data_IF_522096474117
#
_entry.id   IF_522096474117
#
_cell.length_a   1.000
_cell.length_b   1.000
_cell.length_c   1.000
_cell.angle_alpha   90.00
_cell.angle_beta   90.00
_cell.angle_gamma   90.00
#
_symmetry.space_group_name_H-M   'P 1'
#
loop_
_entity.id
_entity.type
_entity.pdbx_description
1 polymer ?
#
# COMPACT_ATOMS: atom_id res chain seq x y z
N UNK A 1 -23.66 -16.66 6.19
CA UNK A 1 -23.04 -15.97 5.16
C UNK A 1 -21.86 -16.24 4.62
N UNK A 2 -21.20 -15.45 4.07
CA UNK A 2 -19.36 -16.14 3.14
C UNK A 2 -18.87 -15.04 3.76
N UNK A 3 -18.37 -15.15 4.89
CA UNK A 3 -17.33 -13.78 5.27
C UNK A 3 -15.91 -14.14 4.84
N UNK A 4 -15.92 -12.81 4.31
CA UNK A 4 -14.28 -12.44 4.01
C UNK A 4 -13.88 -11.31 4.12
N UNK A 5 -12.27 -11.01 4.42
CA UNK A 5 -12.02 -9.86 4.68
C UNK A 5 -12.05 -9.00 2.81
N UNK A 6 -12.78 -7.68 2.01
CA UNK A 6 -12.50 -7.24 1.26
C UNK A 6 -10.43 -6.94 0.74
N UNK A 7 -10.35 -7.75 -0.01
CA UNK A 7 -9.08 -7.76 -0.72
C UNK A 7 -8.63 -6.34 -1.02
N UNK A 8 -9.24 -5.22 -1.40
CA UNK A 8 -9.38 -3.48 -1.10
C UNK A 8 -8.71 -3.14 -0.17
N UNK A 9 -8.74 -3.52 1.10
CA UNK A 9 -8.44 -2.95 2.46
C UNK A 9 -6.98 -3.34 2.79
N UNK A 10 -6.18 -4.77 2.22
CA UNK A 10 -5.18 -5.66 2.02
C UNK A 10 -4.00 -4.91 1.25
N UNK A 11 -4.98 -4.10 -0.40
CA UNK A 11 -4.22 -3.41 -0.66
C UNK A 11 -4.17 -1.66 -0.67
N UNK A 12 -5.12 -1.19 0.34
CA UNK A 12 -4.90 -0.05 0.74
C UNK A 12 -4.38 0.02 1.75
N UNK A 13 -4.23 -0.77 3.05
CA UNK A 13 -2.94 -0.78 3.80
C UNK A 13 -1.40 -0.62 3.47
N UNK A 14 -1.30 -1.15 1.97
CA UNK A 14 0.06 -1.10 1.56
C UNK A 14 -0.08 0.23 0.81
N UNK A 15 -0.81 1.03 0.25
CA UNK A 15 -0.65 2.25 -0.09
C UNK A 15 -0.36 3.44 1.12
N UNK A 16 -1.26 2.74 2.36
CA UNK A 16 -0.89 3.77 3.68
C UNK A 16 0.52 3.59 4.53
N UNK A 17 0.77 2.20 3.91
CA UNK A 17 2.26 1.89 4.53
C UNK A 17 3.42 2.63 3.72
N UNK A 18 3.47 2.78 2.24
CA UNK A 18 3.92 3.87 1.56
C UNK A 18 4.16 5.26 2.15
N UNK A 19 3.02 5.61 1.85
CA UNK A 19 2.44 7.20 2.34
C UNK A 19 3.17 7.35 3.37
N UNK A 20 2.98 6.79 4.56
CA UNK A 20 3.88 6.94 6.06
C UNK A 20 5.12 6.96 5.90
N UNK A 21 5.62 5.99 5.24
CA UNK A 21 7.18 5.55 4.97
C UNK A 21 7.82 7.36 4.70
N UNK A 22 6.87 7.86 3.37
CA UNK A 22 7.44 9.43 2.64
C UNK A 22 7.55 10.10 3.96
N UNK A 23 6.33 10.12 4.77
CA UNK A 23 6.31 11.05 5.97
C UNK A 23 7.38 10.48 7.08
N UNK A 24 7.66 9.66 6.86
CA UNK A 24 8.65 9.44 8.31
C UNK A 24 10.17 9.85 8.14
N UNK A 25 10.47 9.93 6.75
CA UNK A 25 11.40 10.45 5.68
C UNK A 25 11.70 11.50 5.72
N UNK A 26 10.27 12.57 7.08
CA UNK A 26 10.63 13.92 6.94
C UNK A 26 10.03 14.68 5.47
N UNK A 27 9.26 13.98 4.65
CA UNK A 27 8.61 15.09 3.27
C UNK A 27 7.73 15.22 4.00
N UNK A 28 7.26 16.49 4.08
CA UNK A 28 5.91 17.42 3.99
C UNK A 28 4.84 16.81 3.03
N UNK A 29 3.40 17.41 3.61
CA UNK A 29 2.21 17.16 2.31
C UNK A 29 1.16 15.48 3.01
N UNK A 30 -0.15 16.02 2.22
CA UNK A 30 -0.98 15.03 2.64
C UNK A 30 -0.77 13.80 1.21
N UNK A 31 -1.15 12.88 2.23
CA UNK A 31 -0.77 11.41 1.25
C UNK A 31 -1.88 11.16 0.69
N UNK A 32 -1.86 11.01 -0.65
CA UNK A 32 -2.50 10.15 -1.80
C UNK A 32 -2.21 9.48 -2.74
N UNK A 33 -2.69 7.85 -2.14
CA UNK A 33 -2.82 6.60 -3.35
C UNK A 33 -3.10 7.11 -5.04
N UNK A 34 -1.90 6.81 -6.04
CA UNK A 34 -2.20 7.71 -7.02
C UNK A 34 -2.23 6.36 -8.04
N UNK A 35 -2.55 4.85 -7.58
CA UNK A 35 -2.34 3.84 -8.26
C UNK A 35 -1.73 2.84 -7.77
N UNK A 36 -1.61 1.69 -8.80
CA UNK A 36 -0.83 0.80 -8.67
C UNK A 36 -0.80 -0.26 -9.51
N UNK A 37 0.13 -0.69 -10.54
CA UNK A 37 0.76 -1.27 -11.78
C UNK A 37 -0.10 -2.76 -11.84
N UNK A 38 0.10 -3.69 -11.27
CA UNK A 38 -0.44 -5.05 -11.38
C UNK A 38 -0.70 -5.34 -9.63
N UNK A 39 -2.12 -5.77 -9.84
CA UNK A 39 -2.58 -6.30 -8.17
C UNK A 39 -2.57 -7.77 -8.48
N UNK A 40 -2.69 -8.80 -7.48
CA UNK A 40 -2.81 -10.14 -8.27
C UNK A 40 -3.36 -10.49 -6.12
N UNK A 41 -5.07 -11.07 -6.38
CA UNK A 41 -4.92 -12.08 -5.46
C UNK A 41 -5.41 -13.57 -5.50
N UNK A 42 -4.89 -14.30 -5.21
CA UNK A 42 -4.87 -15.87 -4.87
C UNK A 42 -5.11 -16.42 -3.88
N UNK A 43 -5.21 -15.58 -2.63
CA UNK A 43 -6.08 -15.75 -1.80
C UNK A 43 -6.81 -15.45 -0.60
N UNK A 44 -7.65 -15.90 0.29
CA UNK A 44 -7.95 -14.53 0.97
C UNK A 44 -8.35 -14.55 2.93
N UNK A 45 -8.49 -13.64 3.18
CA UNK A 45 -8.83 -13.62 5.29
C UNK A 45 -9.56 -14.32 5.63
N UNK A 46 -9.67 -15.09 6.03
CA UNK A 46 -11.08 -15.85 6.78
C UNK A 46 -11.26 -14.54 8.14
N UNK A 47 -12.21 -15.54 9.23
CA UNK A 47 -12.62 -14.95 10.34
C UNK A 47 -11.81 -15.72 11.33
N UNK A 48 -11.52 -16.90 10.87
CA UNK A 48 -10.59 -17.90 11.94
C UNK A 48 -8.69 -17.20 11.71
N UNK A 49 -8.76 -16.76 10.44
CA UNK A 49 -6.93 -16.17 10.78
C UNK A 49 -6.93 -15.22 12.06
N UNK A 50 -5.12 -15.63 12.06
CA UNK A 50 -4.59 -14.59 13.32
C UNK A 50 -3.98 -13.44 13.21
N UNK A 51 -3.15 -13.28 11.87
CA UNK A 51 -2.60 -12.43 11.70
C UNK A 51 -2.07 -12.18 10.39
N UNK A 52 -2.17 -11.09 10.03
CA UNK A 52 -2.16 -10.60 8.43
C UNK A 52 -0.43 -9.51 8.60
N UNK A 53 0.50 -10.13 7.24
CA UNK A 53 1.90 -9.29 7.46
C UNK A 53 1.12 -8.42 6.22
N UNK A 54 2.51 -7.86 6.17
CA UNK A 54 2.17 -6.79 5.04
C UNK A 54 4.45 -6.70 4.67
N UNK A 55 4.39 -6.91 3.34
CA UNK A 55 5.94 -6.37 3.18
C UNK A 55 6.01 -5.54 2.06
N UNK A 56 6.83 -4.54 2.63
CA UNK A 56 6.44 -3.02 1.34
C UNK A 56 8.22 -3.02 1.19
N UNK A 57 8.69 -3.28 -0.17
CA UNK A 57 9.88 -3.02 -0.63
C UNK A 57 9.94 -2.03 -1.81
N UNK A 58 10.40 -0.90 -0.86
CA UNK A 58 10.06 0.35 -1.61
C UNK A 58 11.54 0.80 -2.31
N UNK A 59 10.82 0.73 -3.75
CA UNK A 59 11.89 0.95 -5.16
C UNK A 59 12.54 2.16 -5.13
N UNK A 60 11.90 2.90 -5.46
CA UNK A 60 12.25 4.46 -5.81
C UNK A 60 11.12 5.49 -4.56
N UNK A 61 12.54 6.72 -4.20
CA UNK A 61 11.73 7.87 -3.84
C UNK A 61 12.19 8.86 -4.53
N UNK A 62 10.92 9.67 -4.75
CA UNK A 62 11.23 11.13 -5.66
C UNK A 62 11.23 12.52 -4.65
N UNK A 63 12.00 13.49 -4.24
CA UNK A 63 11.73 13.95 -3.93
C UNK A 63 11.67 15.85 -4.59
N UNK A 64 11.28 16.46 -5.14
CA UNK A 64 11.16 17.28 -6.41
C UNK A 64 10.54 17.93 -5.77
N UNK A 65 9.44 18.67 -6.96
CA UNK A 65 8.69 19.18 -7.08
C UNK A 65 6.81 18.81 -6.07
N UNK A 66 6.94 17.33 -6.42
CA UNK A 66 6.32 16.78 -6.13
C UNK A 66 6.69 15.47 -5.30
N UNK A 67 6.43 15.08 -4.12
CA UNK A 67 7.20 14.06 -3.02
C UNK A 67 6.26 12.82 -3.78
N UNK A 68 7.35 11.65 -4.44
CA UNK A 68 6.60 10.38 -4.97
C UNK A 68 7.09 8.90 -4.58
N UNK A 69 6.28 8.24 -4.07
CA UNK A 69 6.84 6.81 -3.43
C UNK A 69 6.24 5.32 -4.41
N UNK A 70 7.13 5.23 -4.86
CA UNK A 70 7.06 3.59 -5.72
C UNK A 70 7.31 1.96 -5.00
N UNK A 71 6.46 1.84 -4.84
CA UNK A 71 6.89 0.46 -4.32
C UNK A 71 6.16 -0.94 -4.74
N UNK A 72 7.28 -2.15 -4.95
CA UNK A 72 5.97 -3.54 -4.47
C UNK A 72 5.72 -3.80 -2.93
N UNK A 73 4.87 -4.72 -3.15
CA UNK A 73 4.18 -5.17 -1.49
C UNK A 73 3.80 -6.30 -1.66
N UNK A 74 3.86 -6.82 -0.96
CA UNK A 74 2.79 -8.60 -0.72
C UNK A 74 2.03 -8.36 0.72
N UNK A 75 0.97 -9.54 1.01
CA UNK A 75 0.45 -9.52 1.83
C UNK A 75 0.36 -11.01 2.15
N UNK A 76 0.99 -11.29 3.54
CA UNK A 76 0.07 -12.98 3.84
C UNK A 76 -0.57 -12.70 5.01
N UNK A 77 -1.20 -13.61 5.01
CA UNK A 77 -2.25 -14.14 6.08
C UNK A 77 -1.76 -15.47 7.00
N UNK A 78 -1.08 -15.83 8.32
CA UNK A 78 -0.99 -16.65 9.02
C UNK A 78 0.91 -17.17 8.36
N UNK A 79 1.38 -16.53 7.70
CA UNK A 79 2.43 -16.88 6.84
C UNK A 79 2.85 -17.18 5.72
N UNK A 80 1.11 -17.16 4.90
CA UNK A 80 1.12 -17.63 3.54
C UNK A 80 0.68 -16.15 2.63
N UNK A 81 1.42 -16.14 1.50
CA UNK A 81 2.02 -14.95 0.57
C UNK A 81 0.37 -15.44 -0.13
N UNK A 82 -0.84 -14.35 -0.01
CA UNK A 82 -1.88 -14.14 -0.61
C UNK A 82 -2.40 -13.00 -1.85
N UNK A 83 -1.69 -11.88 -1.26
CA UNK A 83 -1.88 -10.93 -2.39
C UNK A 83 0.05 -9.97 -2.87
N UNK A 84 -0.28 -9.63 -4.43
CA UNK A 84 1.02 -9.23 -4.83
C UNK A 84 0.13 -8.05 -5.32
N UNK A 85 1.24 -6.74 -4.79
CA UNK A 85 1.07 -5.76 -5.76
C UNK A 85 2.33 -5.24 -6.18
N UNK A 86 2.37 -4.66 -7.87
CA UNK A 86 3.73 -4.30 -8.26
C UNK A 86 3.16 -2.84 -8.83
N UNK A 87 4.25 -1.98 -8.45
CA UNK A 87 4.41 -0.50 -8.51
C UNK A 87 3.27 0.40 -7.98
N UNK A 88 2.57 0.04 -6.53
CA UNK A 88 2.42 0.91 -5.72
C UNK A 88 2.74 2.65 -5.66
N UNK A 89 2.13 2.89 -6.21
CA UNK A 89 2.14 4.90 -6.33
C UNK A 89 1.66 5.43 -5.31
N UNK A 90 2.23 6.33 -4.48
CA UNK A 90 1.50 7.53 -3.55
C UNK A 90 2.06 8.75 -3.85
N UNK A 91 1.99 9.32 -3.39
CA UNK A 91 2.15 11.56 -3.75
C UNK A 91 1.96 11.80 -2.43
N UNK A 92 3.10 12.84 -1.67
CA UNK A 92 2.34 13.50 -1.03
C UNK A 92 2.17 15.07 -1.27
N UNK A 93 1.20 15.69 -1.30
CA UNK A 93 0.77 16.68 -1.72
C UNK A 93 0.68 18.10 -0.54
N UNK A 94 1.32 18.94 -0.83
CA UNK A 94 1.41 20.17 0.50
C UNK A 94 -0.20 21.07 -0.01
N UNK A 95 -0.52 20.82 -0.55
CA UNK A 95 -1.82 21.78 -1.04
C UNK A 95 -2.77 20.95 -2.19
N UNK A 96 -4.30 19.94 -1.54
CA UNK A 96 -4.78 19.24 -2.49
C UNK A 96 -5.79 19.95 -3.33
N UNK A 97 -6.25 20.83 -3.42
CA UNK A 97 -7.41 22.01 -4.05
C UNK A 97 -7.37 21.41 -5.30
N UNK A 98 -6.48 20.98 -6.21
CA UNK A 98 -6.24 20.53 -7.57
C UNK A 98 -6.71 19.01 -8.07
N UNK A 99 -7.10 17.92 -6.67
CA UNK A 99 -6.77 16.38 -6.87
C UNK A 99 -8.60 16.50 -6.61
#
# INVERSE_FOLDING_TARGET
GDPVMPGCLGLDAMWQSVGFFLAWLGNPGHGRALGVGEVKFTGQVLPTAKKVTYYIDVKRVITRKLVLGIADGRMEVDGREIYTAKDLRVGLFTSTEGF
#
